data_IF_683019274100
#
_entry.id   IF_683019274100
#
_cell.length_a   1.000
_cell.length_b   1.000
_cell.length_c   1.000
_cell.angle_alpha   90.00
_cell.angle_beta   90.00
_cell.angle_gamma   90.00
#
_symmetry.space_group_name_H-M   'P 1'
#
loop_
_entity.id
_entity.type
_entity.pdbx_description
1 polymer ?
#
# COMPACT_ATOMS: atom_id res chain seq x y z
N UNK A 1 -19.23 -12.32 33.05
CA UNK A 1 -19.36 -11.11 32.54
C UNK A 1 -19.45 -11.46 31.13
N UNK A 2 -20.56 -10.78 30.51
CA UNK A 2 -20.92 -10.84 28.61
C UNK A 2 -19.99 -10.02 28.70
N UNK A 3 -19.15 -10.20 27.36
CA UNK A 3 -18.50 -8.87 26.78
C UNK A 3 -19.44 -8.22 25.90
N UNK A 4 -20.23 -7.52 26.63
CA UNK A 4 -21.49 -6.75 26.16
C UNK A 4 -21.18 -5.33 25.83
N UNK A 5 -21.48 -4.79 23.99
CA UNK A 5 -21.80 -3.72 23.65
C UNK A 5 -20.32 -3.24 23.16
N UNK A 6 -19.35 -2.62 22.01
CA UNK A 6 -18.04 -2.02 21.71
C UNK A 6 -18.13 -0.88 22.31
N UNK A 7 -17.20 -0.73 23.09
CA UNK A 7 -17.19 0.80 23.82
C UNK A 7 -17.11 1.44 22.33
N UNK A 8 -17.49 2.94 22.50
CA UNK A 8 -17.28 3.91 21.58
C UNK A 8 -16.59 4.92 22.04
N UNK A 9 -15.55 4.88 20.92
CA UNK A 9 -14.75 6.31 21.10
C UNK A 9 -15.11 7.30 21.03
N UNK A 10 -15.21 8.04 21.72
CA UNK A 10 -15.32 9.63 21.11
C UNK A 10 -13.99 10.38 20.52
N UNK A 11 -13.99 10.82 19.56
CA UNK A 11 -13.11 11.72 18.52
C UNK A 11 -13.37 13.23 18.75
N UNK A 12 -12.68 14.15 19.64
CA UNK A 12 -13.00 15.60 19.82
C UNK A 12 -12.54 16.18 18.73
N UNK A 13 -12.47 16.95 17.34
CA UNK A 13 -12.09 18.29 16.57
C UNK A 13 -12.25 19.11 16.94
N UNK A 14 -11.45 20.13 16.92
CA UNK A 14 -11.64 21.65 17.04
C UNK A 14 -11.30 21.96 15.52
N UNK A 15 -12.17 23.06 15.28
CA UNK A 15 -11.95 23.69 14.24
C UNK A 15 -11.69 25.40 13.99
N UNK A 16 -10.82 25.91 13.43
CA UNK A 16 -10.57 27.46 13.44
C UNK A 16 -11.59 28.34 12.51
N UNK A 17 -12.21 27.66 11.78
CA UNK A 17 -13.31 28.59 10.73
C UNK A 17 -14.40 28.24 10.40
N UNK A 18 -14.60 26.66 10.18
CA UNK A 18 -15.63 26.38 9.91
C UNK A 18 -15.52 24.56 10.09
N UNK A 19 -16.83 24.04 10.55
CA UNK A 19 -16.64 22.31 10.68
C UNK A 19 -16.98 21.57 9.28
N UNK A 20 -15.89 22.08 8.79
CA UNK A 20 -15.10 21.04 7.17
C UNK A 20 -14.05 20.28 7.67
N UNK A 21 -13.56 19.53 7.25
CA UNK A 21 -12.79 18.05 7.50
C UNK A 21 -11.15 18.75 7.12
N UNK A 22 -11.39 19.88 6.22
CA UNK A 22 -9.84 20.14 6.18
C UNK A 22 -9.23 21.26 7.31
N UNK A 23 -9.83 21.59 7.97
CA UNK A 23 -9.85 22.90 9.17
C UNK A 23 -10.00 21.87 10.65
N UNK A 24 -10.24 20.44 10.49
CA UNK A 24 -10.64 20.02 11.66
C UNK A 24 -9.22 19.13 11.66
N UNK A 25 -9.04 19.73 13.77
CA UNK A 25 -7.59 18.94 13.98
C UNK A 25 -8.36 18.36 15.53
N UNK A 26 -7.25 17.24 15.52
CA UNK A 26 -7.87 16.39 16.85
C UNK A 26 -7.49 16.89 18.00
N UNK A 27 -8.11 16.58 18.89
CA UNK A 27 -8.60 17.57 20.68
C UNK A 27 -7.65 16.14 21.19
N UNK A 28 -8.87 15.46 21.36
CA UNK A 28 -8.45 14.44 21.84
C UNK A 28 -9.50 12.96 21.23
N UNK A 29 -8.79 11.61 22.05
CA UNK A 29 -9.60 10.67 21.44
C UNK A 29 -10.06 9.36 23.18
N UNK A 30 -10.99 9.83 23.24
CA UNK A 30 -11.58 8.85 24.64
C UNK A 30 -12.74 7.57 24.57
N UNK A 31 -12.40 6.59 25.45
CA UNK A 31 -13.81 5.98 25.47
C UNK A 31 -14.46 6.20 26.31
N UNK A 32 -14.26 6.84 27.66
CA UNK A 32 -14.65 7.89 28.56
C UNK A 32 -15.16 9.06 28.02
N UNK A 33 -16.87 8.76 28.51
CA UNK A 33 -17.74 9.94 28.10
C UNK A 33 -17.41 11.37 29.67
N UNK A 34 -17.56 11.25 30.40
CA UNK A 34 -17.18 12.08 31.17
C UNK A 34 -15.56 12.91 31.01
N UNK A 35 -14.85 11.99 30.87
CA UNK A 35 -13.13 12.33 29.72
C UNK A 35 -13.86 13.40 29.52
N UNK A 36 -14.64 13.30 28.08
CA UNK A 36 -14.90 13.92 26.89
C UNK A 36 -15.45 14.91 27.09
N UNK A 37 -16.54 14.98 28.06
CA UNK A 37 -17.19 16.54 28.14
C UNK A 37 -16.49 17.14 29.11
N UNK A 38 -15.21 16.47 30.22
CA UNK A 38 -14.39 17.22 30.48
C UNK A 38 -13.02 18.05 29.43
N UNK A 39 -13.19 17.53 28.96
CA UNK A 39 -12.24 17.84 27.44
C UNK A 39 -12.77 19.56 27.21
N UNK A 40 -14.12 19.20 26.56
CA UNK A 40 -14.85 20.06 25.92
C UNK A 40 -15.21 20.97 27.08
N UNK A 41 -15.16 21.42 27.89
CA UNK A 41 -15.60 22.28 28.78
C UNK A 41 -14.14 23.02 28.98
N UNK A 42 -13.25 22.55 29.28
CA UNK A 42 -11.83 23.30 28.88
C UNK A 42 -11.39 23.81 27.68
N UNK A 43 -11.87 23.27 26.97
CA UNK A 43 -11.65 24.01 25.44
C UNK A 43 -12.77 25.15 25.60
N UNK A 44 -13.84 25.39 25.91
CA UNK A 44 -15.02 26.35 26.00
C UNK A 44 -13.96 27.44 26.90
N UNK A 45 -13.76 27.01 28.17
CA UNK A 45 -13.23 27.74 28.68
C UNK A 45 -11.81 28.57 28.50
N UNK A 46 -11.14 28.01 27.83
CA UNK A 46 -9.83 28.12 26.95
C UNK A 46 -10.38 29.17 25.99
N UNK A 47 -11.38 29.23 25.45
CA UNK A 47 -11.94 30.09 24.20
C UNK A 47 -11.38 29.37 23.06
N UNK A 48 -11.55 28.28 23.06
CA UNK A 48 -11.20 27.49 21.12
C UNK A 48 -11.85 27.03 20.97
N UNK A 49 -13.30 27.03 21.61
CA UNK A 49 -14.98 26.29 21.40
C UNK A 49 -15.40 27.00 21.79
N UNK A 50 -16.98 26.72 21.21
CA UNK A 50 -18.24 27.64 22.02
C UNK A 50 -19.05 26.63 22.30
N UNK A 51 -19.98 27.29 23.21
CA UNK A 51 -20.86 25.91 22.90
C UNK A 51 -22.65 26.98 23.24
N UNK A 52 -23.57 27.00 22.18
CA UNK A 52 -24.63 27.64 21.53
C UNK A 52 -23.85 28.77 21.00
N UNK A 53 -23.36 29.25 20.53
CA UNK A 53 -22.29 30.34 20.19
C UNK A 53 -22.01 31.49 21.54
N UNK A 54 -21.76 30.60 22.43
CA UNK A 54 -21.32 31.75 23.51
C UNK A 54 -19.41 30.70 24.07
N UNK A 55 -18.73 31.50 24.31
CA UNK A 55 -17.22 31.48 24.67
C UNK A 55 -17.56 31.54 26.34
N UNK A 56 -16.16 31.10 26.86
CA UNK A 56 -15.50 31.29 28.20
C UNK A 56 -16.33 30.70 28.82
N UNK A 57 -16.23 31.26 29.97
CA UNK A 57 -17.09 31.08 31.22
C UNK A 57 -18.98 31.17 30.84
N UNK A 58 -19.39 32.26 30.39
CA UNK A 58 -20.85 32.10 29.59
C UNK A 58 -21.15 30.31 28.56
N UNK A 59 -20.14 30.09 27.73
CA UNK A 59 -20.60 29.40 26.89
C UNK A 59 -20.23 27.80 28.23
N UNK A 60 -19.06 27.93 29.23
CA UNK A 60 -19.44 26.98 30.30
C UNK A 60 -20.53 26.66 30.80
N UNK A 61 -21.08 28.08 31.67
CA UNK A 61 -22.03 27.72 32.08
C UNK A 61 -23.56 26.76 31.75
N UNK A 62 -23.14 27.29 30.25
CA UNK A 62 -24.61 26.43 29.49
C UNK A 62 -24.07 25.01 29.20
N UNK A 63 -22.76 24.52 29.18
CA UNK A 63 -22.52 23.57 29.00
C UNK A 63 -22.62 22.15 30.16
N UNK A 64 -22.05 22.93 31.09
CA UNK A 64 -22.44 22.27 32.40
C UNK A 64 -23.59 21.87 32.46
N UNK A 65 -24.59 23.31 32.98
CA UNK A 65 -26.06 22.90 32.55
C UNK A 65 -26.75 21.52 31.87
N UNK A 66 -26.17 21.57 30.91
CA UNK A 66 -26.47 20.40 29.59
C UNK A 66 -26.33 19.52 30.35
N UNK A 67 -25.02 19.03 30.61
CA UNK A 67 -23.95 17.89 31.65
C UNK A 67 -24.98 17.60 32.20
N UNK A 68 -25.22 18.53 33.46
CA UNK A 68 -26.14 17.61 34.98
C UNK A 68 -27.43 17.92 34.15
N UNK A 69 -27.88 18.08 32.91
CA UNK A 69 -29.43 17.77 32.91
C UNK A 69 -29.33 16.55 31.89
N UNK A 70 -28.08 16.03 31.53
CA UNK A 70 -28.02 15.12 30.71
C UNK A 70 -28.68 14.91 28.88
N UNK A 71 -28.60 15.98 28.64
CA UNK A 71 -29.15 16.97 27.84
C UNK A 71 -28.00 17.45 26.83
N UNK A 72 -26.92 16.79 26.66
CA UNK A 72 -25.89 17.41 25.85
C UNK A 72 -25.77 16.91 24.30
N UNK A 73 -25.67 17.95 23.83
CA UNK A 73 -25.82 17.92 22.26
C UNK A 73 -24.84 18.75 21.49
N UNK A 74 -24.04 17.48 21.13
CA UNK A 74 -22.51 18.14 20.27
C UNK A 74 -22.96 19.14 19.38
N UNK A 75 -23.87 18.68 18.59
CA UNK A 75 -23.97 19.82 17.16
C UNK A 75 -24.39 20.93 17.63
N UNK A 76 -24.35 21.56 18.82
CA UNK A 76 -24.37 22.85 19.55
C UNK A 76 -23.05 23.52 19.66
N UNK A 77 -21.93 22.48 19.93
CA UNK A 77 -20.39 22.98 19.69
C UNK A 77 -20.28 23.81 18.46
N UNK A 78 -19.71 25.40 18.75
CA UNK A 78 -18.95 25.69 17.62
C UNK A 78 -17.56 25.45 17.65
N UNK A 79 -17.09 25.59 16.47
CA UNK A 79 -15.81 25.09 16.52
C UNK A 79 -15.28 23.65 16.68
N UNK A 80 -16.54 23.27 17.07
CA UNK A 80 -16.31 21.51 18.02
C UNK A 80 -16.69 20.85 17.19
N UNK A 81 -16.60 19.65 16.65
CA UNK A 81 -17.24 18.50 16.46
C UNK A 81 -16.74 17.05 17.12
N UNK A 82 -17.51 16.38 17.73
CA UNK A 82 -17.47 15.34 18.36
C UNK A 82 -18.21 14.16 17.15
N UNK A 83 -16.85 13.21 16.68
CA UNK A 83 -16.99 12.09 16.14
C UNK A 83 -17.18 10.67 17.17
N UNK A 84 -18.41 10.40 16.77
CA UNK A 84 -18.65 8.80 17.33
C UNK A 84 -18.03 7.56 16.57
N UNK A 85 -17.22 6.59 17.04
CA UNK A 85 -17.01 5.21 16.18
C UNK A 85 -16.80 4.26 17.05
N UNK A 86 -17.25 2.85 16.76
CA UNK A 86 -16.48 1.95 17.25
C UNK A 86 -14.97 1.53 17.77
N UNK A 87 -14.74 1.03 18.88
CA UNK A 87 -13.69 1.31 19.47
C UNK A 87 -13.31 -0.37 18.46
N UNK A 88 -12.35 -0.24 17.60
CA UNK A 88 -12.05 -1.52 16.48
C UNK A 88 -10.97 -2.27 17.46
N UNK A 89 -11.55 -3.32 17.86
CA UNK A 89 -10.55 -4.20 18.26
C UNK A 89 -10.13 -5.49 16.95
N UNK A 90 -8.70 -5.90 17.61
CA UNK A 90 -7.93 -6.71 16.64
C UNK A 90 -8.94 -8.02 16.43
N UNK A 91 -9.55 -8.39 17.31
CA UNK A 91 -10.93 -9.56 17.04
C UNK A 91 -12.09 -8.99 16.17
N UNK A 92 -12.01 -7.74 15.58
CA UNK A 92 -12.70 -7.70 14.52
C UNK A 92 -12.23 -7.48 12.80
N UNK A 93 -10.74 -7.68 13.06
CA UNK A 93 -9.73 -8.41 12.07
C UNK A 93 -10.55 -8.90 11.14
N UNK A 94 -10.80 -10.40 11.64
CA UNK A 94 -11.42 -11.27 11.08
C UNK A 94 -12.76 -11.17 10.35
N UNK A 95 -13.35 -10.10 10.57
CA UNK A 95 -14.76 -9.53 10.14
C UNK A 95 -14.30 -8.42 8.23
N UNK A 96 -13.08 -8.25 8.41
CA UNK A 96 -12.90 -7.23 7.16
C UNK A 96 -11.50 -8.00 6.49
N UNK A 97 -11.46 -8.65 5.42
CA UNK A 97 -10.73 -9.03 4.60
C UNK A 97 -9.43 -8.19 4.36
N UNK A 98 -9.56 -6.83 4.26
CA UNK A 98 -8.87 -5.99 3.71
C UNK A 98 -7.39 -5.87 5.35
N UNK A 99 -8.29 -5.97 6.38
CA UNK A 99 -7.54 -6.08 7.73
C UNK A 99 -7.07 -6.61 7.77
N UNK A 100 -7.22 -8.33 8.06
CA UNK A 100 -6.83 -9.83 7.98
C UNK A 100 -5.86 -9.99 7.18
N UNK A 101 -5.58 -9.51 5.57
CA UNK A 101 -4.63 -9.29 4.90
C UNK A 101 -3.77 -8.59 5.34
N UNK A 102 -3.92 -7.51 5.88
CA UNK A 102 -2.86 -6.51 5.95
C UNK A 102 -2.19 -6.83 7.67
N UNK A 103 -3.17 -7.29 8.12
CA UNK A 103 -2.67 -7.95 9.42
C UNK A 103 -1.75 -9.16 9.19
N UNK A 104 -2.04 -10.16 8.59
CA UNK A 104 -1.00 -11.31 8.45
C UNK A 104 0.18 -10.77 7.82
N UNK A 105 -0.03 -10.02 6.52
CA UNK A 105 1.20 -9.47 5.78
C UNK A 105 2.31 -9.20 7.44
N UNK A 106 1.88 -7.97 7.91
CA UNK A 106 2.64 -7.03 8.98
C UNK A 106 3.36 -7.91 10.48
N UNK A 107 2.44 -9.52 10.48
CA UNK A 107 3.41 -10.56 11.16
C UNK A 107 4.22 -11.56 10.59
N UNK A 108 4.52 -11.62 9.79
CA UNK A 108 5.38 -12.44 8.83
C UNK A 108 6.77 -12.34 8.94
N UNK A 109 7.15 -13.31 9.29
CA UNK A 109 8.92 -13.02 9.54
C UNK A 109 9.42 -12.38 8.11
N UNK A 110 10.81 -11.49 8.32
CA UNK A 110 11.06 -11.14 6.71
C UNK A 110 11.39 -12.25 5.76
N UNK A 111 11.68 -13.41 6.42
CA UNK A 111 11.88 -14.29 5.44
C UNK A 111 10.82 -14.60 4.67
N UNK A 112 9.49 -14.61 5.43
CA UNK A 112 8.54 -15.06 4.88
C UNK A 112 7.87 -14.47 4.15
N UNK A 113 7.87 -13.00 4.65
CA UNK A 113 7.15 -12.05 3.65
C UNK A 113 8.15 -11.48 2.32
N UNK A 114 9.61 -12.10 2.75
CA UNK A 114 10.21 -11.49 1.14
C UNK A 114 10.25 -13.04 0.35
N UNK A 115 9.76 -14.13 0.71
CA UNK A 115 9.55 -15.34 -0.26
C UNK A 115 8.17 -14.67 -0.81
N UNK A 116 6.96 -13.85 -0.42
CA UNK A 116 5.74 -13.98 -0.93
C UNK A 116 5.86 -12.45 -2.05
N UNK A 117 7.33 -11.62 -1.54
CA UNK A 117 7.16 -10.13 -2.81
C UNK A 117 8.00 -10.94 -3.82
N UNK A 118 9.12 -11.69 -3.36
CA UNK A 118 10.12 -12.43 -4.42
C UNK A 118 9.55 -13.32 -5.36
N UNK A 119 8.64 -13.64 -5.05
CA UNK A 119 7.43 -14.98 -6.23
C UNK A 119 8.02 -15.72 -5.64
N UNK A 120 9.63 -16.48 -4.55
CA UNK A 120 10.09 -17.93 -4.64
C UNK A 120 9.09 -18.73 -4.49
N UNK A 121 9.88 -20.23 -5.56
CA UNK A 121 9.10 -20.77 -5.46
C UNK A 121 10.00 -22.16 -4.31
N UNK A 122 10.73 -21.54 -3.17
CA UNK A 122 11.34 -22.43 -2.16
C UNK A 122 10.54 -23.26 -1.29
N UNK A 123 8.98 -22.48 -1.32
CA UNK A 123 7.53 -23.44 -0.52
C UNK A 123 6.84 -24.02 -1.34
N UNK A 124 7.38 -24.85 -3.00
CA UNK A 124 6.93 -25.61 -3.36
C UNK A 124 7.35 -27.07 -3.89
N UNK A 125 6.91 -28.00 -3.81
CA UNK A 125 7.43 -29.50 -4.02
C UNK A 125 8.52 -29.27 -5.06
N UNK A 126 9.95 -30.12 -5.04
CA UNK A 126 10.53 -30.04 -6.06
C UNK A 126 9.47 -30.25 -7.47
N UNK A 127 9.12 -31.26 -7.65
CA UNK A 127 8.14 -31.59 -8.84
C UNK A 127 7.64 -30.62 -9.22
N UNK A 128 6.74 -29.65 -8.46
CA UNK A 128 5.78 -28.89 -8.79
C UNK A 128 7.07 -27.51 -9.36
N UNK A 129 7.66 -27.76 -8.74
CA UNK A 129 8.98 -26.25 -9.14
C UNK A 129 9.49 -26.56 -10.49
N UNK A 130 9.87 -27.69 -11.01
CA UNK A 130 10.05 -28.48 -11.89
C UNK A 130 9.38 -27.82 -13.05
N UNK A 131 7.76 -28.45 -13.03
CA UNK A 131 6.93 -27.92 -14.21
C UNK A 131 6.48 -26.57 -14.38
N UNK A 132 6.39 -25.61 -13.12
CA UNK A 132 6.29 -24.60 -13.40
C UNK A 132 7.39 -23.72 -14.38
N UNK A 133 8.72 -24.07 -13.87
CA UNK A 133 10.12 -23.52 -14.77
C UNK A 133 10.46 -23.83 -16.10
N UNK A 134 10.13 -25.46 -16.14
CA UNK A 134 10.10 -25.51 -17.99
C UNK A 134 8.93 -24.85 -18.57
N UNK A 135 7.59 -24.70 -17.94
CA UNK A 135 6.30 -24.08 -18.85
C UNK A 135 7.16 -22.73 -19.09
N UNK A 136 7.43 -22.01 -17.81
CA UNK A 136 8.19 -20.94 -17.99
C UNK A 136 8.86 -20.32 -19.12
N UNK A 137 10.10 -21.32 -19.46
CA UNK A 137 11.19 -21.78 -20.30
C UNK A 137 10.47 -21.77 -21.46
N UNK A 138 9.68 -22.76 -21.43
CA UNK A 138 9.33 -22.84 -22.92
C UNK A 138 8.12 -21.39 -23.33
N UNK A 139 7.85 -20.89 -22.48
CA UNK A 139 6.82 -19.82 -23.13
C UNK A 139 7.88 -18.50 -23.77
N UNK A 140 8.90 -18.29 -22.77
CA UNK A 140 10.02 -17.25 -22.93
C UNK A 140 10.61 -17.35 -24.53
N UNK A 141 11.28 -18.80 -24.30
CA UNK A 141 11.49 -19.36 -25.99
C UNK A 141 10.51 -18.97 -27.34
N UNK A 142 9.43 -18.65 -26.79
CA UNK A 142 8.16 -18.95 -28.04
C UNK A 142 8.25 -17.48 -28.16
N UNK A 143 8.57 -16.50 -27.21
CA UNK A 143 8.52 -15.01 -27.50
C UNK A 143 9.32 -14.18 -27.40
N UNK A 144 10.24 -14.50 -26.76
CA UNK A 144 11.36 -13.42 -26.69
C UNK A 144 12.53 -13.75 -28.36
N UNK A 145 12.98 -13.10 -28.67
CA UNK A 145 14.28 -12.93 -29.67
C UNK A 145 15.24 -14.14 -29.06
N UNK A 146 16.07 -14.68 -30.14
CA UNK A 146 16.77 -16.01 -29.36
C UNK A 146 17.70 -15.49 -28.76
N UNK A 147 18.50 -14.67 -29.38
CA UNK A 147 19.61 -13.47 -28.71
C UNK A 147 19.36 -13.03 -27.08
N UNK A 148 18.28 -12.31 -26.96
CA UNK A 148 17.46 -11.70 -26.09
C UNK A 148 17.53 -12.96 -24.87
N UNK A 149 16.92 -14.20 -25.26
CA UNK A 149 16.58 -15.22 -24.51
C UNK A 149 18.39 -16.07 -23.52
N UNK A 150 18.92 -15.88 -24.96
CA UNK A 150 20.15 -16.65 -24.42
C UNK A 150 20.82 -15.82 -23.22
N UNK A 151 21.09 -14.21 -23.63
CA UNK A 151 21.27 -13.54 -22.71
C UNK A 151 20.89 -13.51 -21.52
N UNK A 152 19.51 -13.66 -21.38
CA UNK A 152 19.23 -13.71 -20.10
C UNK A 152 19.05 -14.79 -19.36
N UNK A 153 19.11 -16.05 -20.12
CA UNK A 153 19.65 -17.38 -19.52
C UNK A 153 21.09 -17.33 -19.05
N UNK A 154 21.83 -16.87 -19.89
CA UNK A 154 23.44 -16.93 -19.23
C UNK A 154 23.87 -15.71 -18.08
N UNK A 155 23.26 -14.51 -18.26
CA UNK A 155 23.77 -13.48 -17.83
C UNK A 155 22.79 -13.73 -15.88
N UNK A 156 21.91 -13.72 -16.44
CA UNK A 156 20.57 -13.14 -15.04
C UNK A 156 20.25 -14.58 -14.24
N UNK A 157 19.99 -16.01 -15.03
CA UNK A 157 20.12 -17.26 -14.68
C UNK A 157 21.13 -18.30 -14.36
N UNK A 158 22.40 -17.85 -14.68
CA UNK A 158 23.59 -17.86 -14.40
C UNK A 158 23.64 -19.85 -15.54
N UNK A 159 23.01 -19.80 -16.36
CA UNK A 159 22.92 -21.29 -16.66
C UNK A 159 23.95 -21.02 -18.08
N UNK A 160 24.83 -22.62 -17.71
CA UNK A 160 26.19 -22.61 -18.41
C UNK A 160 25.53 -22.72 -20.18
N UNK A 161 26.64 -22.97 -20.94
CA UNK A 161 26.56 -22.84 -22.11
C UNK A 161 26.33 -24.34 -22.24
N UNK A 162 26.89 -25.40 -21.92
CA UNK A 162 26.16 -27.07 -21.87
C UNK A 162 24.81 -27.11 -21.18
N UNK A 163 24.28 -26.30 -20.33
CA UNK A 163 23.24 -26.38 -19.69
C UNK A 163 22.03 -25.92 -20.76
N UNK A 164 22.48 -24.74 -21.43
CA UNK A 164 21.65 -24.16 -22.57
C UNK A 164 21.33 -25.19 -23.35
N UNK A 165 22.03 -26.00 -23.86
CA UNK A 165 22.45 -26.74 -25.34
C UNK A 165 21.30 -27.76 -24.96
N UNK A 166 21.55 -28.40 -23.66
CA UNK A 166 21.22 -29.78 -23.08
C UNK A 166 19.56 -29.41 -22.99
N UNK A 167 19.10 -28.37 -22.67
CA UNK A 167 17.93 -28.42 -22.78
C UNK A 167 17.32 -27.92 -24.26
N UNK A 168 17.55 -27.99 -24.82
CA UNK A 168 17.24 -27.92 -26.55
C UNK A 168 17.61 -26.52 -27.12
N UNK A 169 18.35 -25.61 -26.77
CA UNK A 169 18.82 -24.36 -27.19
C UNK A 169 19.94 -24.59 -28.21
N UNK A 170 19.82 -24.57 -29.63
CA UNK A 170 20.94 -24.60 -30.57
C UNK A 170 21.63 -23.24 -30.31
N UNK A 171 22.96 -22.93 -29.92
CA UNK A 171 23.71 -22.07 -29.77
C UNK A 171 23.72 -21.39 -30.75
N UNK A 172 24.05 -22.10 -31.52
CA UNK A 172 24.45 -21.77 -33.38
C UNK A 172 23.34 -21.10 -34.11
N UNK A 173 22.31 -20.98 -33.40
CA UNK A 173 20.89 -20.49 -33.89
C UNK A 173 20.67 -19.01 -33.42
N UNK A 174 21.58 -18.55 -32.61
CA UNK A 174 21.81 -17.37 -31.92
C UNK A 174 22.38 -15.98 -32.38
N UNK A 175 23.68 -16.71 -32.75
CA UNK A 175 24.74 -15.88 -33.47
C UNK A 175 24.59 -15.59 -34.82
N UNK A 176 24.34 -14.11 -35.39
CA UNK A 176 24.18 -13.67 -36.43
C UNK A 176 25.83 -14.12 -37.11
N UNK A 177 26.07 -14.86 -38.02
CA UNK A 177 27.11 -15.11 -38.72
C UNK A 177 27.82 -13.68 -38.85
N UNK A 178 28.74 -13.19 -38.04
CA UNK A 178 29.78 -12.23 -38.37
C UNK A 178 30.34 -11.64 -39.89
N UNK A 179 29.83 -12.47 -40.84
CA UNK A 179 30.72 -13.01 -42.21
C UNK A 179 30.06 -11.81 -43.60
N UNK A 180 28.95 -11.48 -43.32
CA UNK A 180 28.42 -10.66 -44.27
C UNK A 180 28.53 -9.08 -44.23
N UNK A 181 29.56 -8.77 -43.44
CA UNK A 181 30.18 -7.36 -43.88
C UNK A 181 31.32 -7.39 -44.99
N UNK A 182 31.23 -8.00 -46.07
CA UNK A 182 31.85 -7.77 -47.20
C UNK A 182 32.45 -6.31 -47.23
N UNK A 183 33.35 -6.00 -46.70
CA UNK A 183 33.63 -4.43 -46.98
C UNK A 183 34.02 -3.69 -48.41
N UNK A 184 33.22 -3.39 -49.17
CA UNK A 184 32.72 -2.92 -50.51
C UNK A 184 33.70 -1.62 -50.43
N UNK A 185 35.35 -2.00 -50.52
CA UNK A 185 36.09 -0.98 -50.68
C UNK A 185 36.08 -1.58 -52.31
N UNK A 186 35.66 -0.77 -53.48
CA UNK A 186 35.81 -0.76 -54.58
C UNK A 186 36.04 0.50 -55.52
N UNK A 187 37.59 0.88 -55.37
CA UNK A 187 38.17 1.95 -56.15
C UNK A 187 37.83 1.52 -57.17
N UNK A 188 37.21 1.77 -58.35
CA UNK A 188 37.47 1.94 -59.84
C UNK A 188 37.24 3.63 -60.73
N UNK A 189 38.58 3.91 -60.40
CA UNK A 189 38.98 4.73 -61.72
C UNK A 189 38.13 4.62 -62.91
N UNK A 190 37.74 5.67 -63.72
CA UNK A 190 37.55 6.36 -65.21
C UNK A 190 37.08 4.75 -66.66
N UNK A 191 36.01 5.50 -67.02
CA UNK A 191 36.15 6.00 -68.25
C UNK A 191 35.01 5.41 -68.89
N UNK A 192 34.97 6.59 -69.77
CA UNK A 192 34.20 6.73 -71.50
C UNK A 192 32.53 6.66 -71.82
N UNK A 193 32.25 7.49 -72.16
CA UNK A 193 31.83 8.38 -73.35
C UNK A 193 30.23 7.97 -73.75
N UNK A 194 29.92 9.03 -74.28
CA UNK A 194 28.63 8.96 -75.08
C UNK A 194 26.60 9.30 -74.56
N UNK A 195 26.59 10.58 -74.74
CA UNK A 195 25.84 11.13 -75.44
C UNK A 195 25.40 12.22 -75.12
#
# INVERSE_FOLDING_TARGET
MKPDDSLTVYVLYGCTLSKERSSMRIVAATTDEEMLHTIIGAQILGGTMDYRGFSNMKGFEQFRAACRAGDIRYSDLDYGFVEQTKNLMLTDCAKEPRLEKAYRLLNLSEREFNAIRSGSLENLGADRTRLILDKALSWAARNYAGWDLYQYLREELGMSNEEISHAGFELDEFYEDETDYEAEDDYEEDCDEEL
#
